data_IF_419732085076
#
_entry.id   IF_419732085076
#
_cell.length_a   1.000
_cell.length_b   1.000
_cell.length_c   1.000
_cell.angle_alpha   90.00
_cell.angle_beta   90.00
_cell.angle_gamma   90.00
#
_symmetry.space_group_name_H-M   'P 1'
#
loop_
_entity.id
_entity.type
_entity.pdbx_description
1 polymer ?
#
# COMPACT_ATOMS: atom_id res chain seq x y z
N UNK A 1 0.44 -55.05 19.23
CA UNK A 1 -0.96 -55.63 19.32
C UNK A 1 -1.31 -55.61 17.89
N UNK A 2 -0.79 -56.79 16.96
CA UNK A 2 -1.22 -56.92 15.78
C UNK A 2 -1.40 -58.09 15.37
N UNK A 3 -2.75 -59.33 16.03
CA UNK A 3 -2.54 -59.93 16.42
C UNK A 3 -3.85 -60.91 16.43
N UNK A 4 -5.21 -59.95 16.21
CA UNK A 4 -6.36 -60.73 16.26
C UNK A 4 -7.28 -60.40 14.74
N UNK A 5 -6.51 -59.69 13.86
CA UNK A 5 -7.71 -59.99 13.01
C UNK A 5 -7.15 -60.69 12.23
N UNK A 6 -6.17 -61.73 11.78
CA UNK A 6 -5.59 -62.54 11.02
C UNK A 6 -6.42 -64.15 11.19
N UNK A 7 -7.19 -64.18 12.17
CA UNK A 7 -7.78 -65.69 12.02
C UNK A 7 -9.22 -65.68 11.98
N UNK A 8 -9.91 -64.93 11.08
CA UNK A 8 -11.39 -65.00 11.14
C UNK A 8 -11.70 -65.69 9.55
N UNK A 9 -11.17 -65.69 8.55
CA UNK A 9 -10.99 -66.20 7.18
C UNK A 9 -12.01 -67.30 7.01
N UNK A 10 -12.70 -68.50 7.80
CA UNK A 10 -12.55 -70.14 7.33
C UNK A 10 -13.71 -70.59 8.41
N UNK A 11 -14.81 -69.92 8.09
CA UNK A 11 -16.34 -70.92 8.39
C UNK A 11 -17.47 -69.88 7.75
N UNK A 12 -18.36 -70.79 7.08
CA UNK A 12 -19.14 -69.94 6.94
C UNK A 12 -20.10 -70.22 7.83
N UNK A 13 -20.55 -69.75 8.82
CA UNK A 13 -21.20 -69.86 10.36
C UNK A 13 -22.50 -70.63 9.87
N UNK A 14 -23.78 -70.42 9.05
CA UNK A 14 -24.62 -69.79 9.14
C UNK A 14 -25.64 -71.13 8.07
N UNK A 15 -24.85 -72.14 7.69
CA UNK A 15 -25.59 -72.79 6.31
C UNK A 15 -26.82 -73.27 7.06
N UNK A 16 -26.60 -73.62 8.38
CA UNK A 16 -27.88 -74.03 9.15
C UNK A 16 -28.78 -73.43 9.27
N UNK A 17 -28.83 -72.17 9.54
CA UNK A 17 -29.55 -71.18 9.56
C UNK A 17 -30.63 -70.33 8.36
N UNK A 18 -29.73 -70.77 7.47
CA UNK A 18 -30.79 -70.24 6.17
C UNK A 18 -31.46 -71.87 5.75
N UNK A 19 -31.04 -72.70 6.14
CA UNK A 19 -32.52 -73.88 5.65
C UNK A 19 -33.63 -73.36 5.57
N UNK A 20 -34.50 -72.57 6.33
CA UNK A 20 -35.91 -72.35 6.33
C UNK A 20 -36.13 -71.42 5.60
N UNK A 21 -35.24 -70.59 4.89
CA UNK A 21 -35.41 -69.62 3.43
C UNK A 21 -34.68 -70.30 2.17
N UNK A 22 -34.01 -71.35 2.41
CA UNK A 22 -33.95 -72.13 1.39
C UNK A 22 -34.93 -73.17 1.06
N UNK A 23 -35.75 -73.36 2.13
CA UNK A 23 -37.04 -74.27 2.03
C UNK A 23 -38.38 -73.53 0.92
N UNK A 24 -37.96 -71.79 1.45
CA UNK A 24 -38.88 -70.83 0.76
C UNK A 24 -38.74 -70.80 -0.89
N UNK A 25 -37.27 -70.87 -0.91
CA UNK A 25 -36.46 -70.89 -2.10
C UNK A 25 -36.76 -71.95 -3.31
N UNK A 26 -36.86 -72.96 -2.55
CA UNK A 26 -37.24 -74.14 -3.35
C UNK A 26 -38.78 -74.30 -3.47
N UNK A 27 -39.38 -73.78 -2.13
CA UNK A 27 -41.01 -74.17 -2.96
C UNK A 27 -41.35 -72.86 -3.79
N UNK A 28 -40.76 -72.18 -4.10
CA UNK A 28 -41.12 -70.62 -5.03
C UNK A 28 -41.38 -70.93 -6.26
N UNK A 29 -40.96 -72.38 -7.03
CA UNK A 29 -40.86 -73.03 -8.25
C UNK A 29 -42.71 -73.22 -8.36
N UNK A 30 -42.58 -74.06 -7.07
CA UNK A 30 -43.92 -74.56 -7.08
C UNK A 30 -45.37 -73.77 -6.54
N UNK A 31 -44.93 -72.17 -5.75
CA UNK A 31 -46.00 -71.22 -6.00
C UNK A 31 -46.04 -70.78 -7.09
N UNK A 32 -45.25 -70.37 -7.69
CA UNK A 32 -45.45 -69.57 -9.11
C UNK A 32 -46.50 -70.48 -10.04
N UNK A 33 -45.72 -71.73 -10.25
CA UNK A 33 -46.85 -72.62 -10.68
C UNK A 33 -48.40 -73.11 -10.54
N UNK A 34 -48.66 -72.69 -9.32
CA UNK A 34 -49.89 -73.13 -8.48
C UNK A 34 -50.47 -71.75 -8.35
N UNK A 35 -49.32 -70.70 -8.34
CA UNK A 35 -50.59 -69.25 -8.41
C UNK A 35 -49.94 -68.20 -9.72
N UNK A 36 -49.82 -68.62 -10.24
CA UNK A 36 -48.89 -67.98 -11.18
C UNK A 36 -50.18 -67.27 -12.60
N UNK A 37 -50.96 -67.93 -12.72
CA UNK A 37 -51.72 -67.82 -13.58
C UNK A 37 -53.34 -67.18 -12.86
N UNK A 38 -53.66 -66.06 -13.18
CA UNK A 38 -54.50 -64.78 -12.00
C UNK A 38 -55.77 -65.31 -12.20
N UNK A 39 -56.89 -65.88 -11.53
CA UNK A 39 -58.16 -66.03 -11.55
C UNK A 39 -59.16 -64.77 -12.60
N UNK A 40 -60.19 -65.49 -12.67
CA UNK A 40 -61.04 -64.00 -13.42
C UNK A 40 -62.08 -63.77 -12.06
N UNK A 41 -61.84 -62.40 -11.74
CA UNK A 41 -62.01 -62.17 -9.78
C UNK A 41 -63.66 -61.43 -9.95
N UNK A 42 -64.17 -61.42 -11.82
CA UNK A 42 -65.60 -61.40 -11.77
C UNK A 42 -66.66 -62.43 -11.79
N UNK A 43 -65.94 -63.58 -11.63
CA UNK A 43 -66.63 -65.23 -11.27
C UNK A 43 -66.48 -64.93 -9.60
N UNK A 44 -67.67 -65.51 -9.18
CA UNK A 44 -67.60 -66.13 -7.87
C UNK A 44 -66.53 -67.12 -7.48
N UNK A 45 -66.62 -67.88 -8.27
CA UNK A 45 -65.54 -68.74 -8.37
C UNK A 45 -63.88 -68.51 -8.37
N UNK A 46 -64.19 -67.61 -8.83
CA UNK A 46 -62.54 -66.94 -9.32
C UNK A 46 -62.03 -66.08 -8.29
N UNK A 47 -63.01 -65.14 -7.81
CA UNK A 47 -62.74 -64.81 -6.57
C UNK A 47 -62.41 -65.29 -5.63
N UNK A 48 -63.48 -66.40 -5.07
CA UNK A 48 -63.34 -67.90 -3.69
C UNK A 48 -61.16 -67.94 -4.01
N UNK A 49 -60.88 -68.72 -5.44
CA UNK A 49 -59.77 -69.58 -5.46
C UNK A 49 -58.56 -68.02 -5.14
N UNK A 50 -59.04 -66.63 -5.64
CA UNK A 50 -58.12 -65.57 -5.85
C UNK A 50 -57.73 -65.48 -4.39
N UNK A 51 -58.57 -65.40 -3.64
CA UNK A 51 -58.20 -65.16 -2.14
C UNK A 51 -57.74 -66.04 -0.86
N UNK A 52 -57.75 -67.20 -1.65
CA UNK A 52 -57.25 -68.09 -0.73
C UNK A 52 -56.13 -68.44 -1.41
N UNK A 53 -55.49 -67.84 -2.69
CA UNK A 53 -53.98 -67.81 -3.42
C UNK A 53 -53.43 -66.37 -2.53
N UNK A 54 -54.29 -65.18 -2.43
CA UNK A 54 -53.50 -64.09 -1.83
C UNK A 54 -53.18 -64.07 -0.67
N UNK A 55 -54.22 -65.75 0.61
CA UNK A 55 -53.98 -65.75 1.82
C UNK A 55 -52.87 -66.74 2.11
N UNK A 56 -52.29 -67.80 0.97
CA UNK A 56 -51.29 -68.51 1.14
C UNK A 56 -49.95 -67.75 0.74
N UNK A 57 -50.05 -66.73 -0.39
CA UNK A 57 -48.92 -66.04 -0.54
C UNK A 57 -48.49 -65.41 0.32
N UNK A 58 -49.03 -64.44 1.06
CA UNK A 58 -48.90 -63.38 2.35
C UNK A 58 -48.92 -63.98 3.50
N UNK A 59 -49.36 -65.42 3.64
CA UNK A 59 -48.55 -66.58 5.01
C UNK A 59 -46.86 -66.97 4.38
N UNK A 60 -46.90 -67.24 3.35
CA UNK A 60 -45.25 -67.38 2.71
C UNK A 60 -44.55 -65.98 2.74
N UNK A 61 -44.86 -65.54 2.78
CA UNK A 61 -44.18 -63.73 2.78
C UNK A 61 -43.82 -62.96 4.11
N UNK A 62 -45.06 -63.55 5.19
CA UNK A 62 -45.02 -62.73 6.54
C UNK A 62 -44.13 -63.84 7.36
N UNK A 63 -44.66 -65.24 6.96
CA UNK A 63 -43.47 -66.55 7.78
C UNK A 63 -41.48 -66.37 7.39
N UNK A 64 -41.70 -65.82 6.10
CA UNK A 64 -39.91 -65.56 5.39
C UNK A 64 -39.33 -64.58 6.41
N UNK A 65 -40.21 -63.38 6.42
CA UNK A 65 -39.59 -62.02 7.49
C UNK A 65 -39.85 -62.49 8.44
N UNK A 66 -39.96 -63.19 8.91
CA UNK A 66 -40.65 -63.20 10.43
C UNK A 66 -39.06 -64.58 10.95
N UNK A 67 -38.71 -65.59 9.80
CA UNK A 67 -37.63 -66.09 9.90
C UNK A 67 -36.01 -65.58 9.54
N UNK A 68 -36.40 -64.52 8.58
CA UNK A 68 -35.16 -63.20 8.55
C UNK A 68 -34.92 -62.78 9.41
N UNK A 69 -35.62 -61.97 10.54
CA UNK A 69 -35.80 -61.05 11.66
C UNK A 69 -35.50 -62.31 12.61
N UNK A 70 -35.66 -63.43 13.03
CA UNK A 70 -35.24 -64.55 13.93
C UNK A 70 -33.66 -64.70 14.01
N UNK A 71 -33.46 -64.71 12.56
CA UNK A 71 -32.37 -65.23 12.55
C UNK A 71 -31.00 -64.06 12.71
N UNK A 72 -31.73 -62.79 12.46
CA UNK A 72 -30.82 -61.99 12.11
C UNK A 72 -30.43 -61.13 13.59
N UNK A 73 -31.57 -61.28 14.47
CA UNK A 73 -32.15 -61.00 15.96
C UNK A 73 -30.56 -60.95 16.71
N UNK A 74 -30.22 -62.42 16.66
CA UNK A 74 -28.65 -62.47 17.75
C UNK A 74 -27.28 -61.71 17.02
N UNK A 75 -27.48 -61.66 16.27
CA UNK A 75 -26.58 -60.76 14.97
C UNK A 75 -26.89 -59.00 15.85
N UNK A 76 -27.95 -58.87 15.50
CA UNK A 76 -27.74 -57.38 15.83
C UNK A 76 -28.19 -56.97 17.21
N UNK A 77 -28.29 -58.25 18.14
CA UNK A 77 -27.90 -57.48 19.78
C UNK A 77 -26.33 -57.78 19.94
N UNK A 78 -26.13 -58.77 19.39
CA UNK A 78 -24.30 -58.98 19.60
C UNK A 78 -23.43 -57.91 19.13
N UNK A 79 -24.04 -56.52 17.38
CA UNK A 79 -23.39 -55.57 17.22
C UNK A 79 -23.55 -54.78 18.39
N UNK A 80 -24.92 -54.33 18.69
CA UNK A 80 -25.24 -53.41 19.70
C UNK A 80 -24.43 -53.85 21.14
N UNK A 81 -24.35 -54.62 21.41
CA UNK A 81 -23.41 -54.94 22.47
C UNK A 81 -22.27 -54.73 22.17
N UNK A 82 -21.54 -55.28 21.19
CA UNK A 82 -19.79 -54.66 20.74
C UNK A 82 -19.68 -52.99 20.70
N UNK A 83 -20.85 -52.44 20.05
CA UNK A 83 -20.90 -50.78 19.74
C UNK A 83 -20.96 -50.13 21.52
N UNK A 84 -21.76 -51.02 22.06
CA UNK A 84 -21.98 -50.07 23.32
C UNK A 84 -20.65 -50.65 24.42
N UNK A 85 -19.90 -51.13 24.47
CA UNK A 85 -18.69 -51.46 25.12
C UNK A 85 -17.33 -50.93 24.53
N UNK A 86 -17.26 -50.99 23.17
CA UNK A 86 -16.30 -49.55 22.52
C UNK A 86 -16.76 -48.32 22.82
N UNK A 87 -17.92 -47.38 23.11
CA UNK A 87 -18.54 -46.52 23.61
C UNK A 87 -18.15 -46.49 24.67
N UNK A 88 -17.98 -46.95 25.70
CA UNK A 88 -18.04 -47.36 27.17
C UNK A 88 -16.26 -47.22 27.34
N UNK A 89 -15.62 -47.97 26.34
CA UNK A 89 -13.91 -48.17 26.47
C UNK A 89 -13.15 -46.92 25.69
N UNK A 90 -14.22 -46.21 24.86
CA UNK A 90 -13.79 -44.64 24.46
C UNK A 90 -13.89 -44.15 25.78
N UNK A 91 -15.01 -44.09 25.99
CA UNK A 91 -15.68 -43.13 27.22
C UNK A 91 -14.44 -42.88 28.51
N UNK A 92 -13.91 -44.13 28.73
CA UNK A 92 -12.94 -44.42 29.59
C UNK A 92 -11.50 -44.03 29.59
N UNK A 93 -10.91 -43.96 27.90
CA UNK A 93 -10.29 -43.74 27.66
C UNK A 93 -9.97 -41.86 27.43
N UNK A 94 -11.01 -41.42 27.44
CA UNK A 94 -11.53 -39.51 27.15
C UNK A 94 -11.09 -39.52 28.63
N UNK A 95 -11.73 -40.25 29.73
CA UNK A 95 -11.20 -39.52 30.80
C UNK A 95 -9.65 -39.56 31.40
N UNK A 96 -9.03 -40.50 31.04
CA UNK A 96 -7.66 -40.85 31.22
C UNK A 96 -6.73 -39.95 30.19
N UNK A 97 -7.28 -39.42 29.38
CA UNK A 97 -6.48 -39.05 28.28
C UNK A 97 -6.82 -37.21 28.71
N UNK A 98 -7.93 -36.89 29.39
CA UNK A 98 -8.38 -35.23 29.93
C UNK A 98 -7.31 -34.60 30.40
N UNK A 99 -7.16 -35.04 31.61
CA UNK A 99 -5.52 -34.92 32.65
C UNK A 99 -4.81 -34.71 31.80
N UNK A 100 -3.73 -35.66 30.79
CA UNK A 100 -3.05 -35.22 29.85
C UNK A 100 -3.05 -34.01 29.06
N UNK A 101 -4.08 -34.23 28.20
CA UNK A 101 -4.45 -32.48 28.14
C UNK A 101 -4.96 -31.46 28.44
N UNK A 102 -4.97 -31.12 29.36
CA UNK A 102 -5.35 -29.70 30.14
C UNK A 102 -4.06 -29.69 30.83
N UNK A 103 -3.14 -30.97 31.29
CA UNK A 103 -1.89 -30.49 31.72
C UNK A 103 -1.00 -30.18 30.76
N UNK A 104 -0.87 -30.37 29.45
CA UNK A 104 -0.37 -29.98 29.09
C UNK A 104 -0.63 -28.60 28.36
N UNK A 105 -1.78 -28.20 28.16
CA UNK A 105 -2.28 -27.05 27.88
C UNK A 105 -1.81 -25.98 28.64
N UNK A 106 -1.69 -25.97 29.35
CA UNK A 106 -1.23 -24.99 30.98
C UNK A 106 0.19 -24.85 30.80
N UNK A 107 1.38 -25.89 30.14
CA UNK A 107 2.50 -25.54 29.99
C UNK A 107 2.92 -25.01 28.77
N UNK A 108 1.89 -25.47 27.80
CA UNK A 108 2.16 -24.18 26.52
C UNK A 108 1.69 -23.09 27.03
N UNK A 109 0.37 -23.08 27.17
CA UNK A 109 0.20 -21.49 27.67
C UNK A 109 0.91 -20.82 28.44
N UNK A 110 1.91 -21.49 29.13
CA UNK A 110 2.72 -20.55 30.22
C UNK A 110 4.06 -20.44 29.28
N UNK A 111 4.50 -21.53 28.24
CA UNK A 111 5.47 -21.50 27.41
C UNK A 111 5.53 -20.21 26.20
N UNK A 112 3.99 -20.66 25.57
CA UNK A 112 3.61 -19.03 24.94
C UNK A 112 3.49 -17.50 25.50
N UNK A 113 2.88 -17.60 26.80
CA UNK A 113 3.36 -16.06 27.51
C UNK A 113 4.39 -15.87 27.71
N UNK A 114 5.44 -16.70 28.07
CA UNK A 114 6.66 -16.37 28.16
C UNK A 114 6.92 -15.79 27.13
N UNK A 115 7.01 -16.20 26.02
CA UNK A 115 7.26 -16.12 24.14
C UNK A 115 7.29 -14.23 23.92
N UNK A 116 5.61 -14.51 24.30
CA UNK A 116 5.02 -12.94 24.24
C UNK A 116 5.33 -11.94 24.83
N UNK A 117 5.87 -12.30 25.98
CA UNK A 117 6.15 -11.16 26.81
C UNK A 117 7.54 -11.03 26.72
N UNK A 118 9.11 -12.09 26.30
CA UNK A 118 10.18 -11.81 25.59
C UNK A 118 9.93 -11.30 23.92
N UNK A 119 8.79 -11.48 23.34
CA UNK A 119 8.83 -10.79 22.06
C UNK A 119 8.25 -9.15 22.39
N UNK A 120 7.12 -8.88 23.39
CA UNK A 120 6.77 -7.25 23.67
C UNK A 120 7.87 -6.82 24.54
N UNK A 121 8.97 -7.25 25.05
CA UNK A 121 10.16 -6.53 25.49
C UNK A 121 11.09 -6.32 24.37
N UNK A 122 11.38 -7.23 23.66
CA UNK A 122 12.42 -6.67 22.45
C UNK A 122 11.63 -5.68 21.42
N UNK A 123 10.17 -5.52 21.11
CA UNK A 123 9.75 -4.42 20.78
C UNK A 123 10.26 -3.62 21.28
N UNK A 124 9.72 -2.87 22.57
CA UNK A 124 10.01 -2.17 23.90
C UNK A 124 11.55 -1.90 23.72
N UNK A 125 12.30 -2.41 23.28
CA UNK A 125 14.14 -2.08 22.89
C UNK A 125 14.13 -1.60 21.65
N UNK A 126 13.67 -2.04 20.47
CA UNK A 126 13.43 -1.62 19.04
C UNK A 126 13.12 0.04 19.49
N UNK A 127 11.63 0.08 19.78
CA UNK A 127 11.23 1.83 20.28
C UNK A 127 12.34 2.56 20.50
N UNK A 128 12.96 2.33 21.73
CA UNK A 128 13.64 2.59 22.56
C UNK A 128 15.04 2.46 21.86
N UNK A 129 15.57 2.02 21.52
CA UNK A 129 16.90 1.96 20.82
C UNK A 129 17.02 2.22 19.44
N UNK A 130 15.95 2.38 18.65
CA UNK A 130 15.71 2.64 17.42
C UNK A 130 15.36 3.79 16.55
N UNK A 131 13.58 3.27 17.30
CA UNK A 131 13.17 4.75 16.45
C UNK A 131 12.86 5.52 17.48
N UNK A 132 13.93 5.69 18.51
CA UNK A 132 13.94 7.14 19.42
C UNK A 132 14.59 7.97 19.00
N UNK A 133 15.38 7.45 18.06
CA UNK A 133 16.23 8.75 16.73
C UNK A 133 15.61 9.43 15.94
N UNK A 134 14.09 8.92 15.83
CA UNK A 134 13.34 9.96 14.96
C UNK A 134 13.10 11.09 16.30
N UNK A 135 13.29 11.01 17.41
CA UNK A 135 12.58 12.03 18.12
C UNK A 135 13.63 12.52 18.39
N UNK A 136 14.70 12.38 18.41
CA UNK A 136 16.38 13.15 18.53
C UNK A 136 16.46 14.07 17.36
N UNK A 137 15.76 13.49 15.80
CA UNK A 137 16.05 14.15 15.15
C UNK A 137 15.78 15.67 14.77
N UNK A 138 14.61 15.71 15.17
CA UNK A 138 13.41 16.81 15.66
C UNK A 138 13.99 18.14 15.57
N UNK A 139 13.84 19.31 14.58
CA UNK A 139 15.17 20.66 15.43
C UNK A 139 16.05 20.64 15.27
N UNK A 140 16.73 19.76 14.96
CA UNK A 140 18.66 19.85 14.34
C UNK A 140 19.02 20.05 12.74
N UNK A 141 19.86 21.00 12.68
CA UNK A 141 20.50 21.12 11.64
C UNK A 141 21.24 20.06 10.78
N UNK A 142 21.38 20.36 9.64
CA UNK A 142 21.63 19.00 8.43
C UNK A 142 22.84 19.02 8.76
N UNK A 143 23.63 19.17 9.28
CA UNK A 143 25.36 18.71 10.15
C UNK A 143 24.89 17.38 10.86
N UNK A 144 23.94 17.80 11.86
CA UNK A 144 23.79 17.05 13.08
C UNK A 144 22.63 16.08 12.69
N UNK A 145 22.05 16.03 11.23
CA UNK A 145 21.24 14.64 11.10
C UNK A 145 21.98 14.35 10.59
N UNK A 146 22.78 15.09 9.51
CA UNK A 146 23.96 13.57 8.74
C UNK A 146 24.76 13.01 9.74
N UNK A 147 25.43 13.58 10.81
CA UNK A 147 25.95 12.55 11.89
C UNK A 147 25.27 11.42 12.76
N UNK A 148 23.94 11.95 12.80
CA UNK A 148 22.60 11.47 13.40
C UNK A 148 22.18 9.59 12.81
N UNK A 149 22.56 10.26 11.19
CA UNK A 149 21.83 9.11 9.72
C UNK A 149 23.17 8.02 10.28
N UNK A 150 24.55 8.15 10.67
CA UNK A 150 25.31 7.37 10.67
C UNK A 150 25.26 6.65 11.69
N UNK A 151 24.81 7.31 13.11
CA UNK A 151 24.75 6.72 13.88
C UNK A 151 23.50 5.54 14.05
N UNK A 152 22.45 5.74 13.46
CA UNK A 152 21.57 4.98 13.10
C UNK A 152 21.47 3.89 11.85
N UNK A 153 22.73 3.93 11.47
CA UNK A 153 23.21 3.10 10.43
C UNK A 153 24.13 2.02 11.15
N UNK A 154 24.80 2.54 12.10
CA UNK A 154 25.44 1.27 13.03
C UNK A 154 24.88 0.74 14.16
N UNK A 155 23.63 0.76 14.15
CA UNK A 155 22.62 0.09 14.95
C UNK A 155 23.02 -1.42 14.42
N UNK A 156 22.90 -2.61 15.38
CA UNK A 156 23.34 -3.90 15.05
C UNK A 156 21.71 -4.39 15.36
N UNK A 157 21.19 -5.17 14.62
CA UNK A 157 19.88 -5.94 14.52
C UNK A 157 20.16 -7.63 15.02
N UNK A 158 21.56 -7.87 14.96
CA UNK A 158 21.91 -9.22 15.07
C UNK A 158 21.24 -9.74 16.37
N UNK A 159 21.06 -8.96 17.74
CA UNK A 159 20.62 -9.47 19.39
C UNK A 159 19.23 -9.35 19.44
N UNK A 160 18.49 -9.03 18.47
CA UNK A 160 17.33 -9.16 18.29
C UNK A 160 16.24 -9.73 18.10
N UNK A 161 16.86 -11.59 18.03
CA UNK A 161 16.46 -12.47 17.40
C UNK A 161 15.09 -13.11 17.13
N UNK A 162 13.87 -12.92 17.62
CA UNK A 162 12.36 -13.32 17.90
C UNK A 162 12.17 -12.54 16.83
N UNK A 163 12.42 -11.24 16.68
CA UNK A 163 11.72 -10.02 16.18
C UNK A 163 13.22 -9.32 14.96
N UNK A 164 14.39 -9.68 14.69
CA UNK A 164 15.28 -9.27 13.99
C UNK A 164 14.30 -8.70 12.73
N UNK A 165 13.82 -9.46 11.99
CA UNK A 165 13.13 -8.65 10.70
C UNK A 165 12.90 -7.24 10.89
N UNK A 166 11.78 -7.45 12.35
CA UNK A 166 11.11 -6.19 12.45
C UNK A 166 12.17 -5.13 13.27
N UNK A 167 13.49 -5.37 13.63
CA UNK A 167 14.36 -4.16 13.77
C UNK A 167 15.14 -3.69 12.78
N UNK A 168 15.39 -5.24 11.84
CA UNK A 168 15.74 -4.58 10.27
C UNK A 168 14.72 -3.31 9.86
N UNK A 169 13.79 -3.81 9.68
CA UNK A 169 12.72 -2.73 8.72
C UNK A 169 12.02 -1.51 10.06
N UNK A 170 12.58 -1.89 10.62
CA UNK A 170 12.37 -0.78 11.52
C UNK A 170 13.50 0.16 11.21
N UNK A 171 15.05 -0.36 11.57
CA UNK A 171 15.80 0.99 11.20
C UNK A 171 16.15 1.30 9.63
N UNK A 172 15.77 0.47 8.93
CA UNK A 172 15.94 1.42 7.63
C UNK A 172 14.35 2.22 7.38
N UNK A 173 13.24 2.19 8.00
CA UNK A 173 12.19 3.39 8.39
C UNK A 173 12.87 4.92 8.85
N UNK A 174 13.91 4.52 10.11
CA UNK A 174 14.17 5.15 10.76
C UNK A 174 15.54 6.05 9.97
N UNK A 175 16.61 5.24 9.22
CA UNK A 175 17.27 5.62 8.29
C UNK A 175 16.47 6.82 6.69
N UNK A 176 15.73 6.26 6.35
CA UNK A 176 14.96 6.84 5.22
C UNK A 176 14.32 8.28 5.36
N UNK A 177 13.70 8.42 6.98
CA UNK A 177 13.04 9.37 7.37
C UNK A 177 13.87 10.27 8.08
N UNK A 178 15.16 9.77 8.43
CA UNK A 178 16.22 11.16 8.89
C UNK A 178 16.99 11.52 7.44
N UNK A 179 16.98 11.07 6.65
CA UNK A 179 17.83 11.67 5.23
C UNK A 179 17.00 12.28 4.68
N UNK A 180 15.57 11.99 4.79
CA UNK A 180 14.41 13.58 4.34
C UNK A 180 14.66 14.28 5.02
N UNK A 181 14.45 13.78 6.69
CA UNK A 181 14.56 15.78 7.45
C UNK A 181 15.89 15.98 6.79
N UNK A 182 17.29 15.31 6.90
CA UNK A 182 18.16 16.11 6.50
C UNK A 182 17.79 16.81 4.93
N UNK A 183 17.67 16.32 4.01
CA UNK A 183 17.59 16.93 2.64
C UNK A 183 16.58 17.94 3.04
N UNK A 184 15.21 18.38 3.63
CA UNK A 184 14.75 19.20 4.11
C UNK A 184 15.78 20.37 4.63
N UNK A 185 16.84 19.99 5.72
CA UNK A 185 16.81 20.73 6.51
C UNK A 185 18.08 21.79 5.43
N UNK A 186 18.75 21.11 4.92
CA UNK A 186 20.08 21.22 3.78
C UNK A 186 18.46 22.41 2.57
N UNK A 187 18.03 22.09 2.48
CA UNK A 187 17.10 23.04 1.33
C UNK A 187 16.65 24.44 2.26
N UNK A 188 16.35 24.21 3.38
CA UNK A 188 16.03 25.22 4.77
C UNK A 188 16.88 26.09 4.90
N UNK A 189 17.95 25.86 4.93
CA UNK A 189 19.95 26.63 5.14
C UNK A 189 20.08 26.84 3.88
N UNK A 190 19.91 26.16 2.63
CA UNK A 190 19.75 27.28 1.57
C UNK A 190 19.28 28.56 1.19
N UNK A 191 17.91 28.20 1.17
CA UNK A 191 16.90 29.36 1.16
C UNK A 191 17.76 30.37 2.25
N UNK A 192 17.50 29.85 3.23
CA UNK A 192 17.64 31.05 3.97
C UNK A 192 19.22 32.39 4.06
N UNK A 193 20.08 31.18 3.83
CA UNK A 193 21.50 32.21 3.18
C UNK A 193 21.62 33.06 1.89
N UNK A 194 20.35 31.88 0.96
CA UNK A 194 20.45 32.83 -0.06
C UNK A 194 19.44 34.32 0.16
N UNK A 195 17.85 34.58 0.76
CA UNK A 195 17.48 35.24 1.44
C UNK A 195 18.37 36.27 2.24
N UNK A 196 19.51 35.94 2.69
CA UNK A 196 20.31 37.01 4.02
C UNK A 196 21.30 37.58 2.90
N UNK A 197 22.28 36.83 1.76
CA UNK A 197 22.49 37.47 0.66
C UNK A 197 21.70 38.42 -0.21
N UNK A 198 20.80 38.57 -0.01
CA UNK A 198 19.76 39.44 -0.99
C UNK A 198 19.71 40.48 0.06
N UNK A 199 19.32 40.36 0.91
CA UNK A 199 19.05 41.62 2.44
C UNK A 199 20.20 42.15 2.53
N UNK A 200 21.00 41.63 2.37
CA UNK A 200 22.84 42.23 2.28
C UNK A 200 22.79 43.32 1.29
N UNK A 201 22.71 42.66 -0.09
CA UNK A 201 23.06 43.20 -1.26
C UNK A 201 21.91 44.25 -1.36
N UNK A 202 20.49 44.39 -0.88
CA UNK A 202 19.83 45.88 -0.89
C UNK A 202 20.11 46.40 0.18
N UNK A 203 20.46 45.86 1.26
CA UNK A 203 21.38 46.90 2.43
C UNK A 203 22.51 47.68 1.77
N UNK A 204 23.52 47.35 1.52
CA UNK A 204 24.44 47.68 0.57
C UNK A 204 24.38 48.92 -0.47
N UNK A 205 22.87 48.77 -1.58
CA UNK A 205 22.57 49.22 -2.44
C UNK A 205 21.62 50.14 -1.64
N UNK A 206 21.18 50.24 -0.65
CA UNK A 206 20.34 51.75 -0.11
C UNK A 206 21.33 52.84 0.65
N UNK A 207 22.63 51.59 1.32
CA UNK A 207 23.27 53.18 1.71
C UNK A 207 24.40 53.55 0.40
N UNK A 208 24.43 52.83 -0.69
CA UNK A 208 24.95 53.75 -1.93
C UNK A 208 23.96 54.56 -2.40
N UNK A 209 22.95 54.47 -2.64
CA UNK A 209 22.11 55.28 -2.63
C UNK A 209 21.95 56.57 -2.21
N UNK A 210 21.70 56.42 -0.84
CA UNK A 210 21.88 57.31 0.25
C UNK A 210 23.16 57.96 0.03
N UNK A 211 24.34 57.69 0.08
CA UNK A 211 25.91 58.44 -0.52
C UNK A 211 25.87 58.90 -1.97
N UNK A 212 25.00 58.62 -2.63
CA UNK A 212 24.62 59.46 -3.93
C UNK A 212 24.06 60.41 -3.77
N UNK A 213 22.34 60.54 -3.02
CA UNK A 213 21.60 61.66 -3.10
C UNK A 213 22.13 62.78 -1.91
N UNK A 214 22.84 62.63 -0.97
CA UNK A 214 23.88 63.17 -0.49
C UNK A 214 24.66 63.43 -1.40
N UNK A 215 25.38 63.59 -2.06
CA UNK A 215 26.31 63.76 -3.18
C UNK A 215 26.09 64.63 -3.76
N UNK A 216 24.86 64.35 -4.58
CA UNK A 216 23.94 65.47 -5.49
C UNK A 216 23.58 66.29 -4.49
N UNK A 217 22.89 66.32 -2.87
CA UNK A 217 22.63 67.84 -2.40
C UNK A 217 23.90 68.36 -2.02
N UNK A 218 25.26 67.96 -1.55
CA UNK A 218 26.32 68.83 -1.44
C UNK A 218 26.23 69.89 -3.07
N UNK A 219 25.96 68.98 -4.24
CA UNK A 219 26.88 69.41 -5.47
C UNK A 219 25.58 70.54 -5.86
N UNK A 220 24.30 70.22 -5.68
CA UNK A 220 23.34 71.31 -5.69
C UNK A 220 23.39 72.42 -4.46
N UNK A 221 23.99 72.05 -3.54
CA UNK A 221 24.29 73.45 -2.67
C UNK A 221 25.28 74.24 -2.93
N UNK A 222 26.39 73.37 -3.34
CA UNK A 222 27.13 74.29 -4.29
C UNK A 222 27.07 75.36 -5.22
N UNK A 223 26.22 74.42 -5.92
CA UNK A 223 25.96 75.25 -7.74
C UNK A 223 24.96 76.57 -6.92
N UNK A 224 24.09 76.36 -5.90
CA UNK A 224 23.27 77.34 -5.46
C UNK A 224 24.38 78.36 -5.08
N UNK A 225 25.06 78.48 -4.12
CA UNK A 225 26.27 78.97 -3.51
C UNK A 225 26.82 79.49 -4.65
N UNK A 226 27.60 79.30 -5.80
CA UNK A 226 28.50 79.63 -6.65
C UNK A 226 27.43 80.92 -7.45
N UNK A 227 25.91 80.51 -7.99
CA UNK A 227 25.23 81.31 -8.60
C UNK A 227 24.82 82.11 -7.50
N UNK A 228 24.79 82.37 -6.18
CA UNK A 228 24.95 83.73 -5.96
C UNK A 228 25.52 84.04 -5.42
N UNK A 229 26.97 84.09 -5.50
CA UNK A 229 27.89 84.79 -5.78
C UNK A 229 27.90 85.13 -7.45
N UNK A 230 28.13 84.80 -8.38
CA UNK A 230 27.78 85.28 -9.65
C UNK A 230 26.68 86.40 -9.45
N UNK A 231 25.60 86.62 -8.99
CA UNK A 231 24.43 86.86 -9.10
C UNK A 231 24.79 88.34 -8.14
N UNK A 232 25.97 87.95 -7.16
CA UNK A 232 26.35 89.11 -6.15
C UNK A 232 27.17 90.26 -6.86
N UNK A 233 27.84 89.18 -7.90
CA UNK A 233 29.07 89.84 -8.75
C UNK A 233 28.57 90.90 -10.03
N UNK A 234 27.68 90.10 -10.46
CA UNK A 234 26.80 90.82 -11.33
C UNK A 234 26.22 92.22 -11.03
N UNK A 235 25.88 92.28 -9.22
CA UNK A 235 24.81 93.60 -8.78
C UNK A 235 26.44 94.60 -8.13
N UNK A 236 27.65 93.95 -8.22
CA UNK A 236 28.43 95.02 -7.97
C UNK A 236 29.33 95.83 -9.31
N UNK A 237 28.48 95.08 -9.92
CA UNK A 237 29.40 95.34 -11.94
C UNK A 237 27.90 96.52 -12.35
N UNK A 238 26.81 96.71 -11.47
CA UNK A 238 25.45 98.05 -12.15
C UNK A 238 25.48 98.98 -11.25
N UNK A 239 26.39 99.99 -11.22
CA UNK A 239 26.87 100.58 -10.95
C UNK A 239 27.77 101.55 -11.78
N UNK A 240 27.34 102.83 -13.01
CA UNK A 240 27.87 103.40 -14.04
C UNK A 240 28.90 104.80 -13.51
N UNK A 241 30.00 104.48 -14.41
CA UNK A 241 29.95 105.29 -15.73
C UNK A 241 31.80 105.75 -15.93
N UNK A 242 32.22 106.07 -16.72
CA UNK A 242 32.03 106.04 -18.58
C UNK A 242 33.03 105.88 -19.35
N UNK A 243 32.64 105.21 -20.80
CA UNK A 243 33.65 104.77 -21.89
C UNK A 243 34.94 105.88 -22.40
N UNK A 244 35.46 105.68 -22.71
CA UNK A 244 35.64 105.21 -24.08
C UNK A 244 37.06 104.58 -25.01
N UNK A 245 36.77 104.08 -26.43
CA UNK A 245 37.15 103.90 -27.72
C UNK A 245 38.28 102.91 -27.71
N UNK A 246 37.77 102.31 -28.69
CA UNK A 246 38.76 101.80 -30.47
C UNK A 246 39.50 100.85 -30.13
N UNK A 247 39.16 99.36 -31.30
CA UNK A 247 39.78 99.11 -32.33
C UNK A 247 39.86 97.53 -32.55
N UNK A 248 39.51 97.12 -33.50
CA UNK A 248 39.44 96.30 -34.67
C UNK A 248 40.97 95.46 -35.02
N UNK A 249 41.25 94.99 -36.03
CA UNK A 249 40.22 93.38 -36.65
C UNK A 249 40.81 92.03 -36.58
N UNK A 250 39.97 91.44 -37.32
CA UNK A 250 40.11 89.87 -37.72
C UNK A 250 41.40 89.92 -37.96
N UNK A 251 41.77 88.41 -38.92
CA UNK A 251 40.72 87.27 -39.19
C UNK A 251 41.31 85.75 -39.32
N UNK A 252 40.53 84.92 -39.99
CA UNK A 252 40.37 83.60 -40.44
C UNK A 252 40.68 82.34 -39.96
N UNK A 253 39.31 81.32 -40.13
CA UNK A 253 38.99 79.98 -40.42
C UNK A 253 40.38 79.18 -41.19
N UNK A 254 40.14 77.81 -41.36
CA UNK A 254 39.29 77.11 -41.26
C UNK A 254 38.92 75.29 -40.85
N UNK A 255 37.88 75.26 -41.15
CA UNK A 255 37.14 73.71 -41.48
C UNK A 255 38.12 72.27 -40.91
N UNK A 256 37.24 71.15 -40.51
CA UNK A 256 37.13 70.30 -41.21
C UNK A 256 35.82 69.01 -40.61
N UNK A 257 35.29 68.32 -41.48
CA UNK A 257 34.21 67.31 -41.58
C UNK A 257 34.09 66.77 -40.38
N UNK A 258 32.55 66.67 -40.13
CA UNK A 258 31.37 65.51 -40.98
C UNK A 258 32.15 63.58 -40.51
N UNK A 259 31.03 63.10 -39.73
CA UNK A 259 30.82 61.63 -40.13
C UNK A 259 29.07 61.99 -38.92
N UNK A 260 28.22 61.53 -39.58
CA UNK A 260 27.89 60.27 -40.15
C UNK A 260 26.83 59.36 -39.01
N UNK A 261 25.62 59.63 -38.45
CA UNK A 261 24.77 58.18 -39.12
C UNK A 261 23.75 58.48 -37.94
N UNK A 262 22.76 58.08 -39.22
CA UNK A 262 21.37 57.41 -38.78
C UNK A 262 20.37 57.45 -37.24
N UNK A 263 19.59 58.23 -37.75
CA UNK A 263 17.83 58.05 -37.36
C UNK A 263 17.84 56.89 -37.50
N UNK A 264 16.87 55.89 -35.93
CA UNK A 264 15.83 54.87 -36.16
C UNK A 264 15.27 55.22 -35.45
N UNK A 265 13.95 55.78 -35.92
CA UNK A 265 12.64 55.31 -34.71
C UNK A 265 12.29 54.03 -34.63
N UNK A 266 11.92 53.86 -33.74
CA UNK A 266 11.19 52.44 -33.80
C UNK A 266 10.73 52.06 -32.04
N UNK A 267 9.05 52.87 -32.50
CA UNK A 267 7.95 52.04 -31.83
C UNK A 267 7.95 52.06 -29.84
N UNK A 268 7.08 52.44 -29.29
CA UNK A 268 6.13 53.05 -29.31
C UNK A 268 4.61 51.77 -29.72
N UNK A 269 4.56 50.44 -29.79
CA UNK A 269 3.24 49.61 -29.48
C UNK A 269 3.73 48.06 -29.37
N UNK A 270 2.60 47.61 -28.76
CA UNK A 270 2.60 46.10 -28.35
C UNK A 270 3.61 45.39 -26.80
N UNK A 271 2.39 46.19 -26.07
CA UNK A 271 1.68 45.56 -25.34
C UNK A 271 1.32 44.22 -25.86
N UNK A 272 0.77 43.45 -25.11
CA UNK A 272 -0.02 41.53 -25.61
C UNK A 272 1.18 40.87 -26.29
N UNK A 273 2.06 40.17 -25.56
CA UNK A 273 2.31 38.80 -25.34
C UNK A 273 3.19 38.48 -24.82
N UNK A 274 2.82 38.25 -23.59
CA UNK A 274 3.17 37.17 -22.29
C UNK A 274 2.84 36.64 -21.22
N UNK A 275 1.48 36.47 -21.35
CA UNK A 275 0.67 35.86 -20.36
C UNK A 275 0.07 34.18 -21.12
N UNK A 276 0.89 33.89 -22.18
CA UNK A 276 0.27 32.19 -22.72
C UNK A 276 1.23 31.41 -22.96
N UNK A 277 2.11 30.97 -22.42
CA UNK A 277 3.23 30.16 -22.82
C UNK A 277 3.78 29.65 -21.20
N UNK A 278 2.77 29.73 -20.36
CA UNK A 278 2.20 28.46 -18.69
C UNK A 278 1.42 27.72 -18.86
N UNK A 279 0.72 27.52 -20.02
CA UNK A 279 -0.74 26.46 -19.77
C UNK A 279 -1.04 25.38 -20.94
N UNK A 280 -0.08 25.25 -22.19
CA UNK A 280 0.26 24.23 -22.92
C UNK A 280 1.28 23.65 -22.62
N UNK A 281 2.37 23.74 -22.03
CA UNK A 281 2.98 22.77 -22.03
C UNK A 281 2.59 21.68 -20.96
N UNK A 282 1.47 21.63 -20.30
CA UNK A 282 0.84 20.50 -19.68
C UNK A 282 0.13 19.26 -20.52
N UNK A 283 -0.80 19.61 -21.65
CA UNK A 283 -1.22 18.72 -22.55
C UNK A 283 0.51 17.95 -23.31
N UNK A 284 1.54 18.38 -23.80
CA UNK A 284 2.41 17.77 -24.16
C UNK A 284 3.09 16.98 -23.42
N UNK A 285 2.86 16.64 -22.20
CA UNK A 285 3.81 15.76 -20.90
C UNK A 285 2.82 14.45 -20.73
N UNK A 286 1.43 15.08 -20.86
CA UNK A 286 0.50 14.42 -21.15
C UNK A 286 0.57 12.72 -22.26
N UNK A 287 0.59 13.68 -23.10
CA UNK A 287 0.69 12.94 -24.24
C UNK A 287 1.78 12.73 -24.19
N UNK A 288 3.44 12.31 -24.25
CA UNK A 288 4.19 12.00 -24.19
C UNK A 288 4.53 10.64 -23.03
N UNK A 289 3.34 11.03 -21.73
CA UNK A 289 3.57 10.04 -21.00
C UNK A 289 2.42 8.69 -21.69
N UNK A 290 1.31 9.44 -22.24
CA UNK A 290 0.53 8.37 -22.51
C UNK A 290 1.16 7.58 -24.12
N UNK A 291 1.85 7.86 -24.75
CA UNK A 291 2.59 7.68 -25.95
C UNK A 291 3.72 6.48 -24.93
N UNK A 292 4.45 6.38 -24.13
CA UNK A 292 5.05 6.08 -23.56
C UNK A 292 4.78 4.51 -22.99
N UNK A 293 3.17 4.69 -22.17
CA UNK A 293 2.02 3.73 -21.47
C UNK A 293 2.07 2.66 -22.67
N UNK A 294 1.26 3.26 -24.07
CA UNK A 294 1.14 2.66 -25.34
C UNK A 294 2.21 1.69 -25.84
N UNK A 295 3.48 2.36 -25.73
CA UNK A 295 4.63 1.45 -26.43
C UNK A 295 4.90 0.10 -24.94
N UNK A 296 4.64 0.56 -24.05
CA UNK A 296 4.70 -0.53 -22.83
C UNK A 296 3.42 -1.54 -23.25
N UNK A 297 2.64 -1.36 -24.06
CA UNK A 297 1.26 -2.51 -24.30
C UNK A 297 0.01 -2.64 -23.86
N UNK A 298 -0.08 -0.73 -23.02
CA UNK A 298 -1.13 -0.93 -22.95
C UNK A 298 -1.66 0.02 -23.90
N UNK A 299 -3.47 -0.70 -24.26
CA UNK A 299 -4.43 0.02 -25.31
C UNK A 299 -4.44 2.14 -25.00
N UNK A 300 -4.89 2.70 -25.65
CA UNK A 300 -4.61 3.93 -25.66
C UNK A 300 -6.07 4.44 -24.90
N UNK A 301 -7.34 3.51 -24.29
CA UNK A 301 -8.43 3.62 -23.18
C UNK A 301 -7.85 3.50 -22.20
N UNK A 302 -6.77 2.25 -22.22
CA UNK A 302 -6.25 2.11 -20.63
C UNK A 302 -5.19 2.84 -20.40
N UNK A 303 -4.30 3.25 -21.18
CA UNK A 303 -3.47 4.94 -21.14
C UNK A 303 -4.33 5.93 -20.78
N UNK A 304 -4.71 6.23 -21.41
CA UNK A 304 -5.54 7.59 -21.03
C UNK A 304 -6.24 7.53 -19.31
N UNK A 305 -6.79 6.48 -19.15
CA UNK A 305 -7.58 5.76 -17.58
C UNK A 305 -6.44 6.06 -17.09
N UNK A 306 -5.46 5.74 -16.83
CA UNK A 306 -4.05 5.98 -16.04
C UNK A 306 -3.43 7.28 -16.16
N UNK A 307 -2.88 8.14 -17.35
CA UNK A 307 -2.80 9.21 -17.05
C UNK A 307 -3.38 10.24 -16.30
N UNK A 308 -5.13 10.02 -16.45
CA UNK A 308 -5.83 10.68 -15.91
C UNK A 308 -6.02 10.37 -14.15
N UNK A 309 -6.10 8.75 -13.65
CA UNK A 309 -5.89 8.84 -12.26
C UNK A 309 -4.49 9.37 -11.59
N UNK A 310 -3.52 9.59 -12.84
CA UNK A 310 -2.53 10.56 -11.90
C UNK A 310 -2.56 11.89 -11.79
N UNK A 311 -3.22 12.45 -13.37
CA UNK A 311 -3.29 13.89 -13.16
C UNK A 311 -4.49 14.43 -11.81
N UNK A 312 -5.58 13.45 -11.77
CA UNK A 312 -6.50 13.36 -10.55
C UNK A 312 -6.30 13.08 -9.57
N UNK A 313 -4.87 12.88 -8.97
CA UNK A 313 -4.07 12.86 -7.81
C UNK A 313 -4.28 11.30 -7.14
N UNK A 314 -5.28 10.22 -7.86
CA UNK A 314 -5.65 9.47 -7.17
C UNK A 314 -4.37 8.73 -7.39
N UNK A 315 -3.70 8.05 -7.96
CA UNK A 315 -1.92 7.57 -8.17
C UNK A 315 -1.01 8.37 -7.40
N UNK A 316 -0.80 8.39 -6.21
CA UNK A 316 0.80 8.91 -5.61
C UNK A 316 1.67 8.45 -5.67
N UNK A 317 1.68 7.04 -6.49
CA UNK A 317 3.14 6.32 -6.62
C UNK A 317 3.28 5.77 -7.37
N UNK A 318 4.01 5.69 -8.65
CA UNK A 318 4.14 4.68 -9.51
C UNK A 318 5.63 4.20 -9.35
N UNK A 319 5.50 2.84 -9.69
CA UNK A 319 6.87 1.65 -9.44
C UNK A 319 7.31 1.42 -10.99
N UNK A 320 7.92 1.78 -11.34
CA UNK A 320 8.41 1.03 -12.83
C UNK A 320 9.79 -0.32 -12.59
N UNK A 321 9.15 -1.20 -12.51
CA UNK A 321 9.30 -2.49 -12.69
C UNK A 321 10.52 -2.42 -14.49
N UNK A 322 11.53 -2.01 -13.90
CA UNK A 322 12.79 -2.35 -15.02
C UNK A 322 13.29 -3.63 -14.95
N UNK A 323 12.75 -4.64 -15.35
CA UNK A 323 12.69 -5.76 -15.62
C UNK A 323 14.44 -6.17 -16.47
N UNK A 324 15.22 -6.37 -15.86
CA UNK A 324 15.93 -7.26 -16.63
C UNK A 324 16.14 -8.10 -17.65
#
# INVERSE_FOLDING_TARGET
MADTAENMEQQEPYSNELIELTRVDQALAELRAKHGNVPDYTTAEGYKAGKASIKELTGYRTGTDKARLAITKPHREFIERVNNYGKSLIAEIEKLEQPHRDAKQVVDEAEQRKKEERIARLRQRIAREITSYLDTAQGLDSSALAELYDQAQGIDTGDYFDVTQEAEDERARVINEISAMHDAAVQREQLAAEQAAIEAEHRRLREENERQEADRAELEELRRFKAEQEAQAARKESDPTPEPTLAAPWPREPAISQDERTEAETSWADEEEWAATAASGSESNWDAARADLIDAGLDWQSAETAVQAIFDGAVRHVAFDSGE
#
